data_IF_675143109190
#
_entry.id   IF_675143109190
#
_cell.length_a   1.000
_cell.length_b   1.000
_cell.length_c   1.000
_cell.angle_alpha   90.00
_cell.angle_beta   90.00
_cell.angle_gamma   90.00
#
_symmetry.space_group_name_H-M   'P 1'
#
loop_
_entity.id
_entity.type
_entity.pdbx_description
1 polymer ?
#
# COMPACT_ATOMS: atom_id res chain seq x y z
N UNK A 1 -11.74 -4.46 3.85
CA UNK A 1 -10.71 -5.21 3.00
C UNK A 1 -9.87 -3.95 2.52
N UNK A 2 -8.43 -4.07 1.96
CA UNK A 2 -7.68 -3.49 2.08
C UNK A 2 -6.78 -3.83 0.51
N UNK A 3 -6.59 -2.96 -0.42
CA UNK A 3 -6.12 -3.29 -1.71
C UNK A 3 -4.80 -2.72 -2.19
N UNK A 4 -4.40 -2.64 -1.42
CA UNK A 4 -2.53 -2.47 -1.53
C UNK A 4 -2.21 -2.54 -3.38
N UNK A 5 -1.33 -1.81 -3.90
CA UNK A 5 -0.65 -1.74 -4.76
C UNK A 5 0.66 -3.02 -4.72
N UNK A 6 1.93 -2.22 -4.86
CA UNK A 6 2.92 -2.80 -5.39
C UNK A 6 3.46 -2.61 -3.52
N UNK A 7 4.33 -3.40 -3.41
CA UNK A 7 4.63 -2.99 -1.21
C UNK A 7 5.98 -3.24 -1.78
N UNK A 8 6.63 -1.22 -1.13
CA UNK A 8 8.02 -1.50 -0.99
C UNK A 8 8.43 -1.51 0.79
N UNK A 9 9.54 -1.84 0.65
CA UNK A 9 10.14 -2.54 2.08
C UNK A 9 11.05 -3.25 2.32
N UNK A 10 12.01 -3.20 3.09
CA UNK A 10 12.90 -4.63 3.26
C UNK A 10 11.94 -5.91 3.71
N UNK A 11 12.30 -7.06 2.51
CA UNK A 11 11.66 -8.01 2.21
C UNK A 11 12.86 -9.56 2.86
N UNK A 12 12.36 -10.74 3.07
CA UNK A 12 13.14 -11.49 3.53
C UNK A 12 13.56 -12.43 1.75
N UNK A 13 12.50 -12.21 1.05
CA UNK A 13 12.35 -12.83 -0.02
C UNK A 13 12.88 -11.71 -1.17
N UNK A 14 13.85 -12.25 -1.99
CA UNK A 14 14.16 -11.42 -2.85
C UNK A 14 13.72 -11.32 -4.31
N UNK A 15 12.92 -10.08 -5.05
CA UNK A 15 12.03 -10.39 -6.06
C UNK A 15 12.89 -9.39 -6.96
N UNK A 16 13.83 -10.50 -7.79
CA UNK A 16 14.57 -9.39 -9.24
C UNK A 16 13.28 -8.58 -9.59
N UNK A 17 11.91 -9.69 -10.24
CA UNK A 17 11.05 -8.22 -10.84
C UNK A 17 10.68 -6.96 -9.95
N UNK A 18 10.51 -6.91 -8.78
CA UNK A 18 10.44 -5.36 -7.88
C UNK A 18 11.56 -4.55 -8.08
N UNK A 19 12.60 -4.94 -8.30
CA UNK A 19 13.68 -4.02 -8.21
C UNK A 19 14.23 -3.53 -9.79
N UNK A 20 13.73 -4.46 -10.93
CA UNK A 20 13.22 -3.85 -12.15
C UNK A 20 12.31 -2.79 -12.28
N UNK A 21 11.15 -3.59 -11.63
CA UNK A 21 9.88 -2.73 -11.77
C UNK A 21 9.62 -1.23 -11.09
N UNK A 22 10.67 -1.27 -9.56
CA UNK A 22 10.83 -0.30 -8.61
C UNK A 22 10.60 1.38 -9.59
N UNK A 23 11.46 1.57 -10.37
CA UNK A 23 11.59 2.78 -10.79
C UNK A 23 10.25 3.37 -11.72
N UNK A 24 9.98 2.36 -12.23
CA UNK A 24 9.12 2.34 -13.04
C UNK A 24 7.51 2.57 -12.12
N UNK A 25 7.22 1.67 -11.50
CA UNK A 25 6.05 1.64 -10.60
C UNK A 25 6.09 3.37 -9.65
N UNK A 26 7.22 3.56 -9.32
CA UNK A 26 7.15 4.79 -8.46
C UNK A 26 6.77 6.34 -9.42
N UNK A 27 6.63 5.80 -10.53
CA UNK A 27 6.40 6.96 -11.82
C UNK A 27 4.75 6.87 -12.09
N UNK A 28 4.58 5.83 -12.19
CA UNK A 28 2.87 4.94 -12.45
C UNK A 28 2.14 6.07 -11.37
N UNK A 29 1.15 6.92 -12.20
CA UNK A 29 -0.38 7.99 -10.96
C UNK A 29 -0.99 6.94 -10.75
N UNK A 30 -1.45 6.98 -9.76
CA UNK A 30 -2.64 6.87 -8.63
C UNK A 30 -2.47 5.46 -8.39
N UNK A 31 -3.47 4.37 -8.22
CA UNK A 31 -4.01 3.32 -7.57
C UNK A 31 -2.41 2.47 -7.71
N UNK A 32 -1.75 2.38 -8.67
CA UNK A 32 -0.33 1.78 -9.46
C UNK A 32 0.71 2.22 -9.16
N UNK A 33 0.98 3.38 -8.21
CA UNK A 33 1.97 3.75 -7.20
C UNK A 33 2.38 3.08 -5.71
N UNK A 34 3.34 2.40 -5.75
CA UNK A 34 4.13 1.66 -4.76
C UNK A 34 3.31 2.16 -3.68
N UNK A 35 3.19 1.38 -2.83
CA UNK A 35 3.16 1.53 -0.58
C UNK A 35 4.45 1.04 -0.40
N UNK A 36 4.91 2.06 0.75
CA UNK A 36 6.03 1.40 1.66
C UNK A 36 5.29 0.78 2.82
N UNK A 37 5.74 -0.53 3.23
CA UNK A 37 5.25 -1.17 4.54
C UNK A 37 4.63 -0.57 5.74
N UNK A 38 5.60 0.39 5.88
CA UNK A 38 5.45 1.27 7.56
C UNK A 38 3.81 1.99 6.76
N UNK A 39 3.42 2.58 5.87
CA UNK A 39 2.58 3.31 5.41
C UNK A 39 1.25 2.30 5.82
N UNK A 40 1.37 1.03 4.82
CA UNK A 40 0.32 0.10 5.00
C UNK A 40 0.08 0.12 6.06
N UNK A 41 1.20 -0.28 7.03
CA UNK A 41 0.78 -0.78 8.49
C UNK A 41 0.55 -0.07 9.15
N UNK A 42 0.76 1.87 9.00
CA UNK A 42 0.07 2.87 9.47
C UNK A 42 -1.45 2.73 9.19
N UNK A 43 -1.61 3.16 7.58
CA UNK A 43 -3.11 2.66 7.57
C UNK A 43 -4.11 1.87 8.17
N UNK A 44 -3.85 0.56 7.79
CA UNK A 44 -4.43 -0.12 8.83
C UNK A 44 -5.12 -0.63 10.38
N UNK A 45 -3.83 0.34 10.86
CA UNK A 45 -3.81 0.23 12.36
C UNK A 45 -5.19 1.76 12.31
N UNK A 46 -4.87 2.49 11.40
CA UNK A 46 -5.45 3.66 11.69
C UNK A 46 -7.00 3.08 10.91
N UNK A 47 -7.65 2.48 10.06
CA UNK A 47 -8.48 1.64 9.77
C UNK A 47 -9.26 0.76 10.66
N UNK A 48 -8.52 0.24 11.86
CA UNK A 48 -8.66 -0.68 12.60
C UNK A 48 -9.73 -0.15 13.83
N UNK A 49 -9.30 1.15 14.16
CA UNK A 49 -10.12 2.18 14.76
C UNK A 49 -11.11 2.66 14.30
N UNK A 50 -11.32 2.87 12.98
CA UNK A 50 -12.56 3.22 12.53
C UNK A 50 -13.70 2.63 12.65
N UNK A 51 -15.03 2.79 13.35
CA UNK A 51 -16.16 2.40 13.72
C UNK A 51 -16.89 1.87 12.41
N UNK A 52 -17.40 1.17 11.74
CA UNK A 52 -18.12 1.41 10.56
C UNK A 52 -19.01 0.11 10.46
N UNK A 53 -20.34 -0.17 10.24
CA UNK A 53 -21.39 -1.53 9.61
C UNK A 53 -20.85 -1.85 8.74
N UNK A 54 -20.42 -3.26 8.29
CA UNK A 54 -20.46 -3.30 6.33
C UNK A 54 -19.07 -3.96 6.42
N UNK A 55 -19.02 -3.73 4.99
CA UNK A 55 -17.38 -4.02 4.46
C UNK A 55 -17.08 -2.99 3.58
N UNK A 56 -15.91 -2.38 3.81
CA UNK A 56 -15.50 -1.28 3.35
C UNK A 56 -14.35 -1.76 2.66
N UNK A 57 -14.01 -1.48 1.12
CA UNK A 57 -12.70 -1.57 0.03
C UNK A 57 -11.93 -0.36 0.27
N UNK A 58 -10.82 -0.43 0.79
CA UNK A 58 -9.93 0.72 0.86
C UNK A 58 -8.86 0.55 -0.32
N UNK A 59 -8.86 1.46 -1.00
CA UNK A 59 -8.06 0.99 -2.64
C UNK A 59 -6.50 1.85 -2.43
N UNK A 60 -5.58 1.75 -2.57
CA UNK A 60 -4.21 1.58 -3.00
C UNK A 60 -3.79 3.19 -2.61
N UNK A 61 -4.68 4.36 -3.10
CA UNK A 61 -4.64 5.64 -3.03
C UNK A 61 -4.89 6.23 -1.89
N UNK A 62 -6.25 5.58 -1.19
CA UNK A 62 -6.73 6.13 -0.08
C UNK A 62 -5.82 5.44 1.31
N UNK A 63 -4.70 4.17 0.70
CA UNK A 63 -4.30 3.85 2.30
C UNK A 63 -2.79 4.11 2.20
N UNK A 64 -2.54 4.89 1.22
CA UNK A 64 -1.24 5.87 1.01
C UNK A 64 -1.42 7.27 1.53
N UNK A 65 -2.96 7.53 1.17
CA UNK A 65 -3.14 8.83 2.42
C UNK A 65 -3.34 8.53 3.25
N UNK A 66 -3.98 7.46 4.10
CA UNK A 66 -3.79 7.04 5.44
C UNK A 66 -3.05 6.28 6.28
N UNK A 67 -2.18 6.16 5.55
CA UNK A 67 -0.55 5.85 6.12
C UNK A 67 0.87 6.88 6.78
N UNK A 68 0.22 8.44 5.49
CA UNK A 68 1.01 9.02 6.03
C UNK A 68 0.60 9.78 7.12
#
# INVERSE_FOLDING_TARGET
FARPSLLFGPREEFRLAEILAAPIARILPGKYHGIEACDLARALWRLALEEGKGVRFVESDELRKLGK
#
